data_IF_728018259410
#
_entry.id   IF_728018259410
#
_cell.length_a   1.000
_cell.length_b   1.000
_cell.length_c   1.000
_cell.angle_alpha   90.00
_cell.angle_beta   90.00
_cell.angle_gamma   90.00
#
_symmetry.space_group_name_H-M   'P 1'
#
loop_
_entity.id
_entity.type
_entity.pdbx_description
1 polymer ?
#
# COMPACT_ATOMS: atom_id res chain seq x y z
N UNK A 1 5.89 -16.87 -15.89
CA UNK A 1 6.55 -14.82 -15.54
C UNK A 1 8.30 -15.30 -15.15
N UNK A 2 8.17 -13.67 -16.26
CA UNK A 2 9.93 -13.18 -15.93
C UNK A 2 10.18 -13.67 -14.32
N UNK A 3 11.41 -14.08 -13.93
CA UNK A 3 11.32 -13.88 -12.70
C UNK A 3 13.22 -13.40 -12.43
N UNK A 4 13.53 -12.42 -11.64
CA UNK A 4 14.89 -12.02 -11.50
C UNK A 4 15.25 -12.22 -9.75
N UNK A 5 16.21 -11.97 -9.65
CA UNK A 5 16.74 -11.52 -8.13
C UNK A 5 16.85 -10.33 -8.18
N UNK A 6 16.08 -9.67 -7.28
CA UNK A 6 15.97 -8.37 -6.24
C UNK A 6 16.21 -7.77 -5.41
N UNK A 7 16.88 -7.00 -5.08
CA UNK A 7 16.92 -6.12 -3.75
C UNK A 7 15.52 -5.30 -3.50
N UNK A 8 15.17 -5.63 -1.89
CA UNK A 8 13.94 -5.07 -1.57
C UNK A 8 14.06 -4.36 -0.44
N UNK A 9 13.72 -3.33 -0.06
CA UNK A 9 14.24 -2.18 0.96
C UNK A 9 12.70 -1.48 1.59
N UNK A 10 12.18 -1.75 3.02
CA UNK A 10 10.84 -0.64 3.35
C UNK A 10 10.90 0.21 3.44
N UNK A 11 10.57 1.06 3.30
CA UNK A 11 10.22 2.52 3.83
C UNK A 11 9.25 3.03 4.80
N UNK A 12 9.48 2.17 6.04
CA UNK A 12 8.59 2.85 7.01
C UNK A 12 9.28 3.79 7.89
N UNK A 13 10.53 3.86 7.76
CA UNK A 13 11.54 4.81 8.39
C UNK A 13 11.84 6.45 7.16
N UNK A 14 12.86 7.31 8.21
CA UNK A 14 13.34 8.43 7.66
C UNK A 14 14.63 7.79 7.18
N UNK A 15 15.76 7.04 8.18
CA UNK A 15 16.91 6.21 7.72
C UNK A 15 16.57 5.25 6.88
N UNK A 16 17.80 5.11 6.31
CA UNK A 16 17.76 4.06 5.22
C UNK A 16 18.29 2.62 5.91
N UNK A 17 18.33 2.32 6.75
CA UNK A 17 18.29 1.27 7.64
C UNK A 17 17.27 0.38 7.79
N UNK A 18 16.27 -0.09 7.08
CA UNK A 18 14.89 -0.30 7.01
C UNK A 18 15.25 -1.90 7.14
N UNK A 19 14.51 -2.89 7.33
CA UNK A 19 14.64 -4.34 6.79
C UNK A 19 14.59 -4.75 5.21
N UNK A 20 15.69 -5.29 5.00
CA UNK A 20 16.08 -5.63 3.53
C UNK A 20 16.30 -7.40 3.11
N UNK A 21 15.69 -7.33 2.01
CA UNK A 21 16.28 -8.72 1.19
C UNK A 21 16.48 -8.64 0.13
N UNK A 22 17.54 -9.41 -0.36
CA UNK A 22 18.16 -10.20 -1.50
C UNK A 22 17.20 -11.61 -1.88
N UNK A 23 16.40 -11.56 -2.90
CA UNK A 23 15.63 -13.08 -3.28
C UNK A 23 15.21 -12.86 -4.70
N UNK A 24 14.86 -14.38 -5.20
CA UNK A 24 14.08 -14.07 -6.19
C UNK A 24 12.23 -13.84 -6.30
N UNK A 25 12.49 -12.82 -7.20
CA UNK A 25 10.84 -12.33 -7.40
C UNK A 25 10.36 -12.63 -8.59
N UNK A 26 8.92 -12.72 -9.06
CA UNK A 26 8.05 -13.04 -10.28
C UNK A 26 7.38 -11.74 -10.45
N UNK A 27 7.63 -11.46 -12.11
CA UNK A 27 6.78 -9.97 -12.49
C UNK A 27 5.71 -11.03 -13.37
N UNK A 28 4.38 -9.96 -12.92
CA UNK A 28 2.99 -9.97 -13.77
C UNK A 28 3.35 -9.96 -15.48
N UNK A 29 2.67 -10.14 -16.05
CA UNK A 29 2.62 -10.09 -17.38
C UNK A 29 3.38 -8.86 -17.59
N UNK A 30 2.57 -7.64 -16.78
CA UNK A 30 2.71 -6.40 -17.36
C UNK A 30 3.74 -5.97 -16.54
N UNK A 31 4.41 -6.50 -15.91
CA UNK A 31 5.67 -5.96 -15.14
C UNK A 31 5.08 -4.81 -14.15
N UNK A 32 4.16 -4.70 -13.93
CA UNK A 32 3.00 -3.63 -12.72
C UNK A 32 2.73 -4.04 -11.05
N UNK A 33 3.39 -5.89 -10.70
CA UNK A 33 3.57 -6.56 -9.95
C UNK A 33 4.78 -7.31 -10.06
N UNK A 34 5.01 -7.37 -8.53
CA UNK A 34 5.99 -8.13 -8.09
C UNK A 34 5.73 -9.23 -7.26
N UNK A 35 5.63 -10.22 -7.52
CA UNK A 35 5.54 -11.06 -6.10
C UNK A 35 6.76 -11.94 -5.83
N UNK A 36 7.31 -12.06 -4.34
CA UNK A 36 8.43 -11.71 -3.36
C UNK A 36 8.13 -12.14 -2.05
N UNK A 37 8.64 -13.00 -1.29
CA UNK A 37 8.21 -13.81 -0.23
C UNK A 37 6.95 -13.91 0.40
N UNK A 38 6.49 -14.51 -0.59
CA UNK A 38 4.79 -14.30 -0.35
C UNK A 38 4.19 -13.38 -0.53
N UNK A 39 4.51 -12.15 -0.40
CA UNK A 39 4.16 -10.83 -1.16
C UNK A 39 3.80 -10.42 -1.77
N UNK A 40 2.78 -9.28 -2.29
CA UNK A 40 2.51 -8.78 -3.47
C UNK A 40 2.67 -7.33 -3.74
N UNK A 41 3.56 -6.75 -4.35
CA UNK A 41 3.88 -5.54 -4.52
C UNK A 41 3.42 -4.84 -5.68
N UNK A 42 3.10 -3.71 -5.59
CA UNK A 42 2.32 -2.82 -6.70
C UNK A 42 3.25 -1.77 -7.72
N UNK A 43 3.60 -1.37 -8.60
CA UNK A 43 4.52 -0.66 -8.60
C UNK A 43 3.78 0.83 -8.41
N UNK A 44 4.45 1.93 -7.63
CA UNK A 44 3.81 3.04 -7.47
C UNK A 44 4.87 4.29 -7.79
N UNK A 45 4.15 5.82 -7.55
CA UNK A 45 4.81 6.54 -7.51
C UNK A 45 5.49 7.23 -6.09
N UNK A 46 6.63 7.09 -5.87
CA UNK A 46 6.83 7.79 -4.32
C UNK A 46 8.47 8.66 -4.91
N UNK A 47 8.49 9.57 -3.26
CA UNK A 47 9.94 10.21 -3.76
C UNK A 47 10.91 9.44 -3.38
N UNK A 48 10.68 8.31 -2.75
CA UNK A 48 11.65 7.00 -1.41
C UNK A 48 11.69 5.79 -2.16
N UNK A 49 10.09 5.64 -2.70
CA UNK A 49 9.76 4.77 -2.81
C UNK A 49 9.42 3.93 -4.46
N UNK A 50 9.36 2.93 -4.85
CA UNK A 50 9.10 2.84 -6.35
C UNK A 50 8.20 1.30 -6.04
N UNK A 51 7.51 1.06 -5.59
CA UNK A 51 6.31 -0.13 -5.15
C UNK A 51 6.02 0.16 -3.48
N UNK A 52 4.47 0.01 -3.78
CA UNK A 52 4.19 -0.90 -1.94
C UNK A 52 3.60 -2.07 -2.20
N UNK A 53 3.77 -2.48 -0.79
CA UNK A 53 3.04 -3.92 -0.46
C UNK A 53 1.19 -3.89 -0.23
N UNK A 54 0.40 -4.39 -1.39
CA UNK A 54 -0.56 -4.43 -1.46
C UNK A 54 -1.76 -4.59 -0.57
N UNK A 55 -0.91 -5.27 0.78
CA UNK A 55 -1.90 -6.16 1.46
C UNK A 55 -2.03 -4.76 3.08
N UNK A 56 -0.71 -4.13 3.23
CA UNK A 56 0.22 -3.39 4.22
C UNK A 56 0.05 -1.95 3.42
N UNK A 57 -0.15 -1.51 2.45
CA UNK A 57 0.40 0.03 2.21
C UNK A 57 1.38 -0.03 2.04
N UNK A 58 2.44 -0.26 2.95
CA UNK A 58 4.10 -0.55 3.28
C UNK A 58 4.68 0.07 2.06
N UNK A 59 4.97 1.56 1.94
CA UNK A 59 6.22 1.43 0.76
C UNK A 59 7.47 1.12 0.87
N UNK A 60 8.00 0.50 -0.62
CA UNK A 60 9.19 -0.19 -0.57
C UNK A 60 9.94 0.31 -1.79
N UNK A 61 11.50 0.06 -1.90
CA UNK A 61 11.97 0.62 -2.87
C UNK A 61 12.61 -1.25 -3.35
N UNK A 62 12.12 -1.18 -4.86
CA UNK A 62 12.56 -2.93 -5.28
C UNK A 62 13.50 -2.30 -6.54
N UNK A 63 14.89 -2.88 -6.52
CA UNK A 63 15.70 -2.45 -7.43
C UNK A 63 16.23 -4.10 -7.91
N UNK A 64 16.68 -4.16 -8.99
CA UNK A 64 17.77 -5.69 -9.20
C UNK A 64 19.40 -5.33 -8.76
N UNK A 65 19.76 -6.24 -8.26
CA UNK A 65 20.53 -6.21 -7.67
C UNK A 65 21.98 -5.42 -8.01
N UNK A 66 23.15 -5.06 -6.95
CA UNK A 66 23.88 -4.24 -7.96
C UNK A 66 25.28 -5.21 -8.09
N UNK A 67 25.86 -5.12 -9.35
CA UNK A 67 27.29 -6.02 -9.79
C UNK A 67 28.47 -5.54 -8.87
N UNK A 68 28.20 -4.18 -7.99
CA UNK A 68 29.57 -4.41 -6.81
C UNK A 68 28.89 -4.79 -5.31
N UNK A 69 27.86 -5.16 -5.36
CA UNK A 69 27.28 -5.97 -4.22
C UNK A 69 26.99 -4.96 -3.32
N UNK A 70 26.73 -3.59 -3.30
CA UNK A 70 26.55 -2.44 -2.18
C UNK A 70 25.19 -2.05 -2.52
N UNK A 71 23.81 -3.26 -2.71
CA UNK A 71 22.48 -3.01 -2.80
C UNK A 71 22.13 -1.88 -1.86
N UNK A 72 22.27 -2.03 -0.63
CA UNK A 72 21.50 -1.02 0.02
C UNK A 72 22.21 0.37 -0.62
N UNK A 73 21.17 1.45 0.59
CA UNK A 73 21.77 3.38 -0.27
C UNK A 73 22.80 3.31 0.58
N UNK A 74 23.78 4.01 0.58
CA UNK A 74 25.45 4.03 0.93
C UNK A 74 25.06 4.59 2.62
N UNK A 75 23.90 5.61 2.53
CA UNK A 75 24.01 5.97 4.27
C UNK A 75 22.88 5.06 5.01
N UNK A 76 22.26 3.28 4.17
CA UNK A 76 21.95 2.80 4.85
C UNK A 76 22.76 2.05 5.67
N UNK A 77 22.34 1.23 7.04
CA UNK A 77 23.03 0.68 7.70
C UNK A 77 21.68 -0.90 7.74
N UNK A 78 22.67 -1.86 7.91
CA UNK A 78 21.88 -3.24 8.67
C UNK A 78 22.24 -4.38 7.81
N UNK A 79 21.93 -5.42 8.10
CA UNK A 79 22.12 -6.94 8.06
C UNK A 79 20.79 -6.75 6.76
N UNK A 80 21.13 -7.53 5.46
CA UNK A 80 20.21 -7.43 4.18
C UNK A 80 19.72 -9.57 4.52
N UNK A 81 18.92 -9.62 4.89
CA UNK A 81 18.37 -11.33 4.38
C UNK A 81 18.29 -11.46 3.08
N UNK A 82 18.95 -12.35 2.95
CA UNK A 82 19.35 -12.92 1.61
C UNK A 82 18.76 -14.48 1.57
N UNK A 83 18.09 -14.63 0.33
CA UNK A 83 17.60 -16.08 -0.01
C UNK A 83 18.21 -17.21 -0.21
N UNK A 84 18.52 -18.76 0.78
CA UNK A 84 19.56 -19.91 0.63
C UNK A 84 19.44 -19.96 -1.08
N UNK A 85 18.41 -20.16 -1.84
CA UNK A 85 18.25 -20.53 -3.04
C UNK A 85 19.08 -19.30 -3.93
N UNK A 86 19.51 -18.41 -3.91
CA UNK A 86 20.00 -17.77 -4.65
C UNK A 86 21.54 -17.35 -4.76
N UNK A 87 21.82 -18.08 -3.53
CA UNK A 87 23.50 -17.22 -3.50
C UNK A 87 24.35 -17.34 -4.44
N UNK A 88 24.39 -18.59 -4.92
CA UNK A 88 25.51 -18.67 -6.21
C UNK A 88 25.21 -17.99 -7.06
N UNK A 89 24.07 -17.68 -7.60
CA UNK A 89 23.91 -16.59 -8.91
C UNK A 89 23.80 -15.25 -8.35
N UNK A 90 23.80 -14.83 -7.18
CA UNK A 90 23.80 -13.47 -6.62
C UNK A 90 25.59 -13.48 -6.15
N UNK A 91 26.30 -14.38 -5.66
CA UNK A 91 27.97 -14.39 -5.79
C UNK A 91 28.20 -14.26 -7.39
N UNK A 92 28.33 -14.82 -8.08
CA UNK A 92 27.89 -14.88 -9.65
C UNK A 92 28.04 -13.22 -9.98
N UNK A 93 26.52 -12.56 -10.10
CA UNK A 93 26.71 -11.59 -10.39
C UNK A 93 27.23 -10.42 -9.50
N UNK A 94 27.98 -10.46 -8.59
CA UNK A 94 28.82 -9.58 -8.21
C UNK A 94 30.26 -9.76 -8.29
N UNK A 95 30.81 -11.21 -8.92
CA UNK A 95 31.72 -11.44 -8.98
C UNK A 95 32.83 -12.09 -7.63
N UNK A 96 31.93 -12.44 -6.59
CA UNK A 96 32.45 -13.18 -5.28
C UNK A 96 32.83 -14.41 -4.77
N UNK A 97 33.12 -15.07 -4.01
CA UNK A 97 33.13 -16.29 -4.13
C UNK A 97 32.98 -16.46 -2.56
N UNK A 98 32.32 -15.84 -1.92
CA UNK A 98 31.41 -16.07 -0.65
C UNK A 98 31.05 -14.90 0.21
N UNK A 99 30.05 -14.61 1.17
CA UNK A 99 29.29 -13.93 1.10
C UNK A 99 29.91 -13.28 2.49
N UNK A 100 29.45 -11.68 2.11
CA UNK A 100 30.22 -10.24 3.59
C UNK A 100 29.61 -11.18 5.01
N UNK A 101 30.16 -11.68 6.21
CA UNK A 101 29.60 -12.20 6.95
C UNK A 101 29.12 -11.58 8.05
N UNK A 102 29.19 -9.76 7.61
CA UNK A 102 28.67 -8.80 8.43
C UNK A 102 27.88 -7.89 7.75
N UNK A 103 27.98 -8.53 6.25
CA UNK A 103 26.38 -7.87 5.14
C UNK A 103 25.03 -8.70 5.51
N UNK A 104 24.95 -9.93 5.23
CA UNK A 104 24.00 -10.89 4.93
C UNK A 104 23.81 -11.53 6.27
N UNK A 105 22.42 -11.90 5.95
CA UNK A 105 21.73 -13.21 6.53
C UNK A 105 21.05 -14.14 5.88
N UNK A 106 21.58 -15.20 6.05
CA UNK A 106 20.88 -16.22 5.12
C UNK A 106 19.70 -16.80 5.91
N UNK A 107 18.86 -16.74 4.73
CA UNK A 107 17.41 -17.20 5.41
C UNK A 107 16.38 -17.79 4.26
N UNK A 108 15.66 -18.17 4.63
CA UNK A 108 14.39 -19.06 3.21
C UNK A 108 13.82 -18.40 2.94
N UNK A 109 13.21 -17.74 1.60
CA UNK A 109 12.33 -16.84 1.63
C UNK A 109 11.37 -17.73 0.57
N UNK A 110 9.97 -17.12 0.78
CA UNK A 110 8.85 -18.00 -0.12
C UNK A 110 8.75 -17.20 -1.55
N UNK A 111 9.00 -18.53 -2.16
CA UNK A 111 9.54 -18.16 -3.67
C UNK A 111 8.30 -18.32 -4.53
N UNK A 112 7.16 -19.06 -3.86
CA UNK A 112 6.34 -19.16 -4.40
C UNK A 112 5.08 -18.03 -5.03
N UNK A 113 5.05 -17.75 -6.13
CA UNK A 113 4.24 -16.11 -6.34
C UNK A 113 2.51 -15.95 -5.93
N UNK A 114 2.10 -15.30 -5.13
CA UNK A 114 0.90 -15.09 -4.73
C UNK A 114 0.06 -14.59 -5.12
N UNK A 115 -0.29 -15.24 -6.46
CA UNK A 115 -1.13 -15.03 -7.62
C UNK A 115 -3.01 -14.97 -7.11
N UNK A 116 -3.24 -16.40 -6.15
CA UNK A 116 -4.37 -16.06 -5.87
C UNK A 116 -4.59 -15.12 -4.66
N UNK A 117 -3.55 -15.02 -3.49
CA UNK A 117 -3.99 -14.09 -3.25
C UNK A 117 -4.26 -12.16 -3.21
N UNK A 118 -3.52 -12.05 -4.50
CA UNK A 118 -3.11 -11.47 -5.29
C UNK A 118 -4.67 -10.95 -6.20
N UNK A 119 -5.36 -12.31 -6.74
CA UNK A 119 -6.36 -11.97 -7.04
C UNK A 119 -7.55 -11.40 -6.14
N UNK A 120 -7.67 -12.31 -5.10
CA UNK A 120 -8.77 -12.11 -4.29
C UNK A 120 -8.37 -10.29 -3.38
N UNK A 121 -7.31 -9.98 -3.48
CA UNK A 121 -7.32 -8.42 -3.14
C UNK A 121 -7.83 -7.84 -4.28
N UNK A 122 -7.25 -7.89 -5.42
CA UNK A 122 -7.67 -7.07 -6.52
C UNK A 122 -8.86 -6.84 -6.91
N UNK A 123 -9.57 -8.43 -6.90
CA UNK A 123 -11.45 -8.34 -6.63
C UNK A 123 -12.18 -8.21 -5.56
N UNK A 124 -11.97 -7.85 -4.35
CA UNK A 124 -12.30 -7.45 -3.25
C UNK A 124 -13.28 -6.05 -3.25
N UNK A 125 -14.24 -6.25 -3.85
CA UNK A 125 -14.83 -5.05 -4.40
C UNK A 125 -15.00 -3.89 -2.73
N UNK A 126 -14.04 -3.06 -2.75
CA UNK A 126 -14.57 -2.06 -2.01
C UNK A 126 -15.46 -1.27 -2.16
N UNK A 127 -16.18 -2.16 -0.86
CA UNK A 127 -18.00 -1.95 -0.53
C UNK A 127 -17.65 -0.47 0.26
N UNK A 128 -18.33 0.88 -0.81
CA UNK A 128 -17.82 1.94 -0.61
C UNK A 128 -19.77 1.91 0.24
N UNK A 129 -19.34 2.07 1.54
CA UNK A 129 -19.85 1.95 2.66
C UNK A 129 -21.46 3.36 2.46
N UNK A 130 -20.79 4.08 1.94
CA UNK A 130 -21.47 5.37 1.47
C UNK A 130 -21.35 5.81 -0.20
N UNK A 131 -22.17 6.73 -0.72
CA UNK A 131 -22.18 6.76 -2.00
C UNK A 131 -22.01 8.49 -2.16
N UNK A 132 -20.63 8.58 -2.40
CA UNK A 132 -20.14 10.24 -1.90
C UNK A 132 -20.34 10.94 -3.27
N UNK A 133 -21.29 10.47 -4.00
CA UNK A 133 -22.44 11.53 -5.40
C UNK A 133 -23.34 11.87 -4.26
N UNK A 134 -23.96 11.46 -3.09
CA UNK A 134 -25.10 12.22 -3.00
C UNK A 134 -25.10 13.10 -2.39
N UNK A 135 -23.57 14.09 -1.53
CA UNK A 135 -23.69 14.36 -1.09
C UNK A 135 -23.02 16.16 -2.13
N UNK A 136 -23.30 15.65 -3.52
CA UNK A 136 -23.18 16.98 -4.43
C UNK A 136 -24.73 16.84 -5.05
N UNK A 137 -25.93 16.35 -4.37
CA UNK A 137 -27.36 16.39 -4.80
C UNK A 137 -27.66 17.56 -4.20
N UNK A 138 -28.70 18.34 -4.38
CA UNK A 138 -29.65 19.60 -3.95
C UNK A 138 -30.32 18.73 -2.89
N UNK A 139 -30.45 19.23 -1.72
CA UNK A 139 -31.23 18.46 -0.63
C UNK A 139 -32.70 17.43 -0.98
N UNK A 140 -33.72 18.67 -1.72
CA UNK A 140 -34.57 18.35 -2.25
C UNK A 140 -34.53 17.28 -3.55
N UNK A 141 -33.73 17.20 -4.08
CA UNK A 141 -33.23 16.30 -4.66
C UNK A 141 -33.16 14.78 -4.48
N UNK A 142 -32.87 14.59 -2.70
CA UNK A 142 -32.24 13.07 -2.09
C UNK A 142 -33.58 12.29 -2.25
N UNK A 143 -33.26 11.41 -2.61
CA UNK A 143 -34.55 10.28 -2.01
C UNK A 143 -34.25 10.11 -0.29
N UNK A 144 -35.39 9.08 0.07
CA UNK A 144 -35.48 9.28 1.27
C UNK A 144 -34.55 8.14 2.03
N UNK A 145 -34.45 7.77 1.19
CA UNK A 145 -32.73 6.60 1.50
C UNK A 145 -31.45 7.64 1.58
N UNK A 146 -31.65 8.04 0.83
CA UNK A 146 -30.26 8.66 0.15
C UNK A 146 -30.06 10.15 1.20
N UNK A 147 -31.08 10.45 1.80
CA UNK A 147 -31.53 11.56 3.02
C UNK A 147 -30.80 10.62 3.86
N UNK A 148 -31.46 9.37 4.60
CA UNK A 148 -30.95 9.12 5.76
C UNK A 148 -29.85 8.65 5.79
N UNK A 149 -28.93 8.74 4.56
CA UNK A 149 -27.58 7.49 4.53
C UNK A 149 -26.58 9.23 4.87
N UNK A 150 -26.99 9.64 4.08
CA UNK A 150 -26.07 11.22 4.23
C UNK A 150 -26.26 11.73 5.81
N UNK A 151 -27.35 11.45 6.19
CA UNK A 151 -27.27 11.99 7.69
C UNK A 151 -26.53 10.81 9.03
N UNK A 152 -26.61 9.85 8.37
CA UNK A 152 -25.57 8.78 9.05
C UNK A 152 -23.78 9.11 8.65
N UNK A 153 -23.78 9.47 7.34
CA UNK A 153 -22.37 9.72 7.19
C UNK A 153 -22.48 10.61 8.23
N UNK A 154 -22.84 11.80 8.26
CA UNK A 154 -22.55 13.58 9.11
C UNK A 154 -22.87 13.04 10.74
N UNK A 155 -23.29 11.75 11.17
CA UNK A 155 -23.38 11.68 12.68
C UNK A 155 -22.02 11.19 12.82
N UNK A 156 -21.61 10.42 12.05
CA UNK A 156 -20.34 9.62 11.77
C UNK A 156 -19.03 10.38 12.11
N UNK A 157 -19.13 11.52 11.78
CA UNK A 157 -18.30 12.72 11.95
C UNK A 157 -17.97 13.25 13.26
N UNK A 158 -16.38 13.62 13.70
CA UNK A 158 -16.21 14.38 14.80
C UNK A 158 -16.15 16.07 14.55
N UNK A 159 -17.10 16.51 14.07
CA UNK A 159 -17.00 17.92 14.11
C UNK A 159 -15.78 18.82 14.82
N UNK A 160 -15.51 18.36 15.77
CA UNK A 160 -14.70 19.27 16.99
C UNK A 160 -13.30 18.79 16.15
N UNK A 161 -12.61 18.02 15.70
CA UNK A 161 -11.27 18.22 15.09
C UNK A 161 -11.08 18.96 13.61
N UNK A 162 -12.48 19.49 13.01
CA UNK A 162 -11.83 20.15 11.90
C UNK A 162 -11.82 21.50 12.39
N UNK A 163 -11.09 21.93 11.19
CA UNK A 163 -10.96 23.15 11.01
C UNK A 163 -12.03 24.63 10.99
N UNK A 164 -11.66 25.59 12.00
CA UNK A 164 -13.03 26.40 11.95
C UNK A 164 -13.76 27.04 11.50
N UNK A 165 -13.05 27.43 10.39
CA UNK A 165 -13.55 28.06 9.11
C UNK A 165 -14.19 26.91 8.25
N UNK A 166 -14.16 25.88 8.28
CA UNK A 166 -14.95 24.62 7.81
C UNK A 166 -16.15 24.07 8.57
N UNK A 167 -15.98 23.95 9.71
CA UNK A 167 -16.71 23.34 10.39
C UNK A 167 -18.66 24.20 10.65
N UNK A 168 -18.47 25.19 10.86
CA UNK A 168 -19.90 25.89 10.29
C UNK A 168 -20.65 25.27 9.76
N UNK A 169 -20.36 25.35 8.32
CA UNK A 169 -20.39 24.52 7.06
C UNK A 169 -21.34 23.46 7.42
N UNK A 170 -20.41 22.77 7.74
CA UNK A 170 -20.74 21.36 7.59
C UNK A 170 -22.28 21.29 8.67
N UNK A 171 -21.86 21.51 9.83
CA UNK A 171 -23.06 21.83 10.90
C UNK A 171 -24.20 22.32 10.44
N UNK A 172 -24.48 23.32 10.19
CA UNK A 172 -25.49 23.76 9.16
C UNK A 172 -25.98 22.71 8.50
N UNK A 173 -25.25 22.71 7.01
CA UNK A 173 -26.13 21.39 5.96
C UNK A 173 -26.55 20.43 6.92
N UNK A 174 -25.90 19.46 8.00
CA UNK A 174 -26.08 18.60 8.71
C UNK A 174 -27.65 18.76 9.20
N UNK A 175 -27.81 20.10 10.12
CA UNK A 175 -28.95 20.49 10.33
C UNK A 175 -30.07 20.67 9.34
N UNK A 176 -29.36 21.15 8.26
CA UNK A 176 -30.91 21.17 7.02
C UNK A 176 -31.16 19.98 6.39
N UNK A 177 -30.21 19.07 6.74
CA UNK A 177 -31.05 17.67 6.16
C UNK A 177 -31.88 16.75 7.30
N UNK A 178 -31.46 16.87 8.42
CA UNK A 178 -32.29 16.21 9.60
C UNK A 178 -34.06 17.42 9.62
N UNK A 179 -33.87 18.65 8.68
CA UNK A 179 -34.89 19.11 8.98
C UNK A 179 -35.75 19.17 8.07
N UNK A 180 -35.14 18.26 6.31
CA UNK A 180 -35.66 18.20 5.82
C UNK A 180 -36.66 16.76 6.08
N UNK A 181 -35.36 16.23 6.69
CA UNK A 181 -36.09 14.58 6.79
C UNK A 181 -37.21 14.34 7.55
N UNK A 182 -37.32 15.53 8.67
CA UNK A 182 -38.84 15.78 9.57
C UNK A 182 -39.66 16.13 8.59
N UNK A 183 -39.51 16.93 8.08
CA UNK A 183 -40.74 17.45 7.04
C UNK A 183 -41.11 16.51 6.25
N UNK A 184 -40.44 15.57 5.78
CA UNK A 184 -40.92 14.31 4.73
C UNK A 184 -41.79 13.57 5.69
N UNK A 185 -41.39 12.99 7.33
CA UNK A 185 -42.48 12.37 8.21
C UNK A 185 -43.78 13.53 8.07
N UNK A 186 -44.07 14.40 7.95
CA UNK A 186 -44.95 15.11 8.61
C UNK A 186 -46.01 15.09 7.34
N UNK A 187 -45.71 14.30 6.39
CA UNK A 187 -46.76 14.54 4.85
C UNK A 187 -47.13 12.98 4.50
#
# INVERSE_FOLDING_TARGET
MRSEIVYVETKTGVNHDEKAWIGKCFFSKTGQTIYFNGNIYKKGKGISSNYFDLETGISCWISGVKKNGNDRHKFGKGIIDIDVSIIEEYLNIIGEKELQKNKFKITELNNIPAKEKATEILNEKYEETFNDSIKLKKINNLTDNELTDLIEYYRGMDFTEMYKKNRKSYIEHFEELKSELEKRKLI
#
